data_IF_903018716333
#
_entry.id   IF_903018716333
#
_cell.length_a   1.000
_cell.length_b   1.000
_cell.length_c   1.000
_cell.angle_alpha   90.00
_cell.angle_beta   90.00
_cell.angle_gamma   90.00
#
_symmetry.space_group_name_H-M   'P 1'
#
loop_
_entity.id
_entity.type
_entity.pdbx_description
1 polymer ?
#
# COMPACT_ATOMS: atom_id res chain seq x y z
N UNK A 1 -9.35 -20.90 -31.40
CA UNK A 1 -8.60 -21.21 -30.45
C UNK A 1 -8.95 -20.51 -29.02
N UNK A 2 -9.90 -20.58 -27.95
CA UNK A 2 -9.92 -19.84 -26.68
C UNK A 2 -8.66 -20.37 -26.29
N UNK A 3 -8.04 -18.92 -26.15
CA UNK A 3 -6.91 -18.42 -25.49
C UNK A 3 -6.98 -18.27 -23.76
N UNK A 4 -7.35 -19.56 -23.49
CA UNK A 4 -7.56 -19.20 -21.71
C UNK A 4 -6.01 -18.56 -21.34
N UNK A 5 -6.71 -17.39 -20.22
CA UNK A 5 -5.26 -17.07 -19.56
C UNK A 5 -5.04 -17.92 -18.54
N UNK A 6 -3.56 -18.25 -18.17
CA UNK A 6 -3.36 -18.76 -17.64
C UNK A 6 -2.95 -17.96 -16.43
N UNK A 7 -3.18 -18.17 -14.85
CA UNK A 7 -2.79 -17.46 -13.84
C UNK A 7 -1.74 -16.47 -13.82
N UNK A 8 -0.77 -16.69 -14.13
CA UNK A 8 0.22 -16.07 -14.45
C UNK A 8 -0.21 -14.68 -14.74
N UNK A 9 -0.39 -14.78 -16.52
CA UNK A 9 -1.15 -13.83 -17.22
C UNK A 9 -2.23 -13.18 -16.40
N UNK A 10 -3.15 -13.69 -15.81
CA UNK A 10 -4.29 -12.84 -14.92
C UNK A 10 -3.58 -11.86 -14.39
N UNK A 11 -2.55 -12.71 -13.10
CA UNK A 11 -1.62 -11.61 -12.26
C UNK A 11 -1.04 -10.70 -13.00
N UNK A 12 -0.36 -10.72 -14.25
CA UNK A 12 0.70 -9.68 -14.99
C UNK A 12 -0.55 -8.60 -14.95
N UNK A 13 -1.42 -8.91 -15.78
CA UNK A 13 -2.12 -7.64 -16.16
C UNK A 13 -3.23 -6.95 -14.90
N UNK A 14 -3.44 -7.99 -13.70
CA UNK A 14 -3.82 -7.59 -12.32
C UNK A 14 -2.63 -6.69 -11.89
N UNK A 15 -1.91 -7.12 -11.73
CA UNK A 15 -0.04 -6.00 -11.51
C UNK A 15 -0.39 -4.66 -12.13
N UNK A 16 -0.21 -4.76 -13.84
CA UNK A 16 -0.10 -3.81 -14.66
C UNK A 16 -1.27 -2.52 -14.17
N UNK A 17 -2.38 -2.83 -14.21
CA UNK A 17 -3.57 -2.03 -14.39
C UNK A 17 -3.56 -1.56 -12.82
N UNK A 18 -2.98 -2.41 -12.01
CA UNK A 18 -3.13 -1.77 -10.73
C UNK A 18 -1.72 -0.62 -10.30
N UNK A 19 -0.76 -0.80 -11.23
CA UNK A 19 0.44 -0.06 -11.38
C UNK A 19 -0.05 1.13 -11.78
N UNK A 20 -0.90 1.01 -13.05
CA UNK A 20 -0.94 2.50 -13.92
C UNK A 20 -2.31 3.12 -12.87
N UNK A 21 -2.88 2.63 -12.00
CA UNK A 21 -4.12 3.57 -11.43
C UNK A 21 -3.23 4.12 -9.41
N UNK A 22 -2.18 3.24 -9.38
CA UNK A 22 -1.25 3.93 -8.45
C UNK A 22 -0.45 4.96 -9.02
N UNK A 23 -0.04 4.75 -10.71
CA UNK A 23 1.07 6.09 -10.60
C UNK A 23 -0.16 7.35 -10.71
N UNK A 24 -1.71 7.20 -11.13
CA UNK A 24 -2.30 8.29 -11.31
C UNK A 24 -2.24 8.80 -9.79
N UNK A 25 -2.70 8.03 -8.57
CA UNK A 25 -3.11 8.49 -7.58
C UNK A 25 -1.54 9.47 -6.77
N UNK A 26 -0.58 8.82 -7.08
CA UNK A 26 0.91 9.73 -6.88
C UNK A 26 0.90 10.72 -8.16
N UNK A 27 0.43 10.90 -9.03
CA UNK A 27 0.59 12.42 -9.93
C UNK A 27 -0.48 13.36 -9.19
N UNK A 28 -1.59 12.77 -8.85
CA UNK A 28 -2.82 13.79 -8.40
C UNK A 28 -1.97 14.15 -7.48
N UNK A 29 -1.56 13.65 -6.14
CA UNK A 29 -0.70 14.06 -4.82
C UNK A 29 0.18 15.25 -5.22
N UNK A 30 1.18 14.76 -6.23
CA UNK A 30 2.47 15.57 -6.38
C UNK A 30 2.00 16.69 -6.96
N UNK A 31 2.89 17.66 -5.95
CA UNK A 31 3.02 19.16 -6.23
C UNK A 31 3.82 19.47 -7.12
N UNK A 32 5.19 19.17 -7.57
CA UNK A 32 6.09 19.05 -8.15
C UNK A 32 5.70 19.21 -9.73
N UNK A 33 5.58 19.92 -10.72
CA UNK A 33 5.29 19.62 -11.93
C UNK A 33 6.17 19.00 -12.94
N UNK A 34 7.17 18.22 -12.64
CA UNK A 34 8.09 18.04 -13.50
C UNK A 34 7.87 16.36 -13.12
N UNK A 35 7.89 15.87 -11.90
CA UNK A 35 7.74 14.47 -11.23
C UNK A 35 5.94 14.46 -11.99
N UNK A 36 5.05 15.03 -11.51
CA UNK A 36 3.91 14.84 -11.70
C UNK A 36 3.76 14.03 -13.59
N UNK A 37 4.64 15.16 -14.13
CA UNK A 37 4.69 14.86 -15.86
C UNK A 37 5.27 13.82 -16.39
N UNK A 38 6.01 12.73 -15.01
CA UNK A 38 7.37 12.11 -15.12
C UNK A 38 6.25 11.18 -14.90
N UNK A 39 5.48 11.05 -13.55
CA UNK A 39 4.32 10.53 -13.24
C UNK A 39 3.46 9.53 -14.44
N UNK A 40 3.04 10.90 -14.77
CA UNK A 40 1.68 10.51 -15.57
C UNK A 40 2.53 9.67 -17.41
N UNK A 41 3.57 9.99 -17.41
CA UNK A 41 4.51 9.66 -18.99
C UNK A 41 4.67 8.00 -18.63
N UNK A 42 5.13 7.55 -16.78
CA UNK A 42 4.92 6.37 -16.78
C UNK A 42 4.33 5.63 -16.87
N UNK A 43 3.05 6.49 -16.31
CA UNK A 43 1.45 5.75 -16.45
C UNK A 43 0.90 5.25 -18.02
N UNK A 44 1.09 6.34 -18.67
CA UNK A 44 1.31 6.12 -19.72
C UNK A 44 1.89 4.73 -21.01
N UNK A 45 3.25 4.68 -20.65
CA UNK A 45 4.20 3.64 -20.91
C UNK A 45 3.61 1.98 -20.25
N UNK A 46 2.85 2.10 -19.13
CA UNK A 46 2.58 1.12 -18.38
C UNK A 46 1.09 0.63 -19.47
N UNK A 47 0.12 0.99 -19.65
CA UNK A 47 -1.04 1.73 -20.68
C UNK A 47 -0.71 1.23 -21.58
N UNK A 48 0.23 1.31 -22.34
CA UNK A 48 0.94 1.16 -23.86
C UNK A 48 0.96 -0.55 -23.84
N UNK A 49 1.82 -0.68 -23.01
CA UNK A 49 2.09 -2.16 -23.03
C UNK A 49 0.96 -3.29 -22.12
N UNK A 50 0.27 -2.72 -21.36
CA UNK A 50 -1.45 -3.62 -21.43
C UNK A 50 -2.02 -3.48 -22.34
N UNK A 51 -2.33 -2.93 -23.32
CA UNK A 51 -3.05 -2.58 -24.42
C UNK A 51 -2.24 -3.60 -25.44
N UNK A 52 -1.07 -3.31 -25.38
CA UNK A 52 -0.38 -4.38 -26.41
C UNK A 52 -0.70 -6.17 -26.21
N UNK A 53 -0.14 -6.04 -24.83
CA UNK A 53 -0.76 -7.35 -24.26
C UNK A 53 -1.79 -7.91 -24.53
N UNK A 54 -3.21 -6.85 -23.91
CA UNK A 54 -4.66 -6.95 -24.03
C UNK A 54 -5.07 -7.35 -25.69
N UNK A 55 -4.28 -6.79 -26.63
CA UNK A 55 -4.78 -7.47 -28.28
C UNK A 55 -4.84 -9.09 -28.73
N UNK A 56 -3.97 -9.79 -27.59
CA UNK A 56 -4.14 -11.08 -28.00
C UNK A 56 -4.70 -11.84 -27.21
N UNK A 57 -6.16 -11.28 -26.43
CA UNK A 57 -6.81 -11.63 -25.28
C UNK A 57 -8.28 -11.13 -25.87
N UNK A 58 -9.51 -12.28 -25.82
CA UNK A 58 -10.93 -12.05 -25.87
C UNK A 58 -11.36 -10.93 -25.14
N UNK A 59 -12.26 -10.07 -25.60
CA UNK A 59 -12.45 -8.73 -24.91
C UNK A 59 -12.77 -8.70 -23.65
N UNK A 60 -13.63 -9.79 -23.55
CA UNK A 60 -14.60 -10.30 -22.27
C UNK A 60 -13.73 -10.92 -21.24
N UNK A 61 -12.45 -11.49 -21.56
CA UNK A 61 -11.54 -11.89 -20.96
C UNK A 61 -10.48 -10.78 -20.23
N UNK A 62 -10.52 -9.56 -21.03
CA UNK A 62 -10.22 -8.04 -20.26
C UNK A 62 -10.89 -7.79 -19.59
N UNK A 63 -12.18 -7.52 -20.01
CA UNK A 63 -13.21 -6.38 -19.21
C UNK A 63 -13.15 -7.69 -17.81
N UNK A 64 -13.13 -8.56 -17.52
CA UNK A 64 -13.31 -9.43 -16.24
C UNK A 64 -11.96 -9.37 -15.47
N UNK A 65 -10.60 -9.27 -15.90
CA UNK A 65 -8.98 -9.04 -15.38
C UNK A 65 -9.65 -7.07 -14.81
N UNK A 66 -9.97 -6.36 -15.76
CA UNK A 66 -10.21 -5.12 -15.17
C UNK A 66 -10.80 -4.84 -14.30
N UNK A 67 -12.34 -5.44 -14.09
CA UNK A 67 -13.09 -5.89 -13.01
C UNK A 67 -12.25 -6.41 -11.77
N UNK A 68 -11.46 -7.43 -11.83
CA UNK A 68 -10.42 -7.93 -10.71
C UNK A 68 -9.79 -7.08 -10.57
N UNK A 69 -9.15 -6.38 -11.07
CA UNK A 69 -7.48 -5.48 -10.73
C UNK A 69 -8.03 -4.34 -10.05
N UNK A 70 -9.67 -3.71 -9.89
CA UNK A 70 -9.90 -2.58 -9.12
C UNK A 70 -10.65 -3.73 -8.11
N UNK A 71 -10.24 -4.53 -7.90
CA UNK A 71 -11.18 -4.80 -6.49
C UNK A 71 -9.32 -5.43 -5.58
N UNK A 72 -8.32 -4.79 -6.01
CA UNK A 72 -7.02 -5.71 -5.51
C UNK A 72 -6.27 -4.32 -5.24
N UNK A 73 -5.60 -4.53 -4.30
CA UNK A 73 -4.50 -3.10 -3.64
C UNK A 73 -3.35 -3.68 -4.32
N UNK A 74 -2.39 -2.67 -4.96
CA UNK A 74 -1.12 -3.39 -5.51
C UNK A 74 0.04 -2.57 -4.41
N UNK A 75 0.41 -3.73 -3.65
CA UNK A 75 1.51 -3.09 -2.58
C UNK A 75 2.75 -3.23 -3.18
N UNK A 76 3.79 -2.55 -3.19
CA UNK A 76 4.91 -2.35 -3.58
C UNK A 76 5.49 -2.19 -2.60
N UNK A 77 6.41 -3.56 -2.02
CA UNK A 77 7.33 -4.11 -1.30
C UNK A 77 8.80 -3.81 -1.46
N UNK A 78 9.85 -3.36 -1.13
CA UNK A 78 11.27 -3.43 -1.00
C UNK A 78 11.54 -4.71 -0.70
N UNK A 79 12.46 -5.54 -2.18
CA UNK A 79 12.90 -6.79 -1.65
C UNK A 79 13.25 -6.82 -0.63
N UNK A 80 13.54 -8.08 0.45
CA UNK A 80 13.74 -8.42 1.35
C UNK A 80 13.36 -7.59 2.88
N UNK A 81 11.65 -7.30 2.85
CA UNK A 81 11.47 -6.72 3.74
C UNK A 81 10.37 -8.50 3.84
N UNK A 82 10.70 -9.23 4.67
CA UNK A 82 9.91 -10.36 5.18
C UNK A 82 8.82 -10.24 4.85
N UNK A 83 7.45 -11.11 4.87
CA UNK A 83 6.07 -11.52 4.66
C UNK A 83 5.63 -10.72 6.24
N UNK A 84 6.00 -10.08 7.06
CA UNK A 84 5.46 -9.68 8.47
C UNK A 84 4.68 -8.63 8.91
N UNK A 85 4.20 -7.75 7.64
CA UNK A 85 3.40 -7.01 7.86
C UNK A 85 1.84 -7.86 7.78
N UNK A 86 1.74 -8.54 9.23
CA UNK A 86 0.16 -8.78 9.76
C UNK A 86 -0.59 -8.24 10.15
N UNK A 87 -1.65 -8.50 9.10
CA UNK A 87 -2.55 -7.51 8.68
C UNK A 87 -3.25 -6.85 10.29
N UNK A 88 -3.36 -7.93 10.63
CA UNK A 88 -3.19 -7.34 12.45
C UNK A 88 -3.31 -5.79 13.49
N UNK A 89 -1.69 -6.03 12.71
CA UNK A 89 -1.21 -4.68 13.03
C UNK A 89 -1.34 -3.15 12.06
N UNK A 90 -1.97 -3.70 10.79
CA UNK A 90 -2.65 -2.59 9.98
C UNK A 90 -3.99 -2.34 10.49
N UNK A 91 -5.09 -3.12 11.22
CA UNK A 91 -5.64 -2.50 12.06
C UNK A 91 -5.68 -2.18 13.17
N UNK A 92 -4.87 -2.85 14.21
CA UNK A 92 -4.58 -2.09 15.20
C UNK A 92 -4.59 -0.57 14.94
N UNK A 93 -3.14 -0.64 14.10
CA UNK A 93 -2.61 1.54 13.48
C UNK A 93 -4.06 2.09 12.86
N UNK A 94 -5.02 0.88 12.67
CA UNK A 94 -6.26 2.21 11.74
C UNK A 94 -7.38 2.65 13.19
N UNK A 95 -7.18 1.39 14.39
CA UNK A 95 -8.35 1.62 15.38
C UNK A 95 -7.65 2.83 16.31
N UNK A 96 -5.86 3.10 16.43
CA UNK A 96 -5.33 4.10 16.91
C UNK A 96 -5.38 5.24 16.40
N UNK A 97 -5.22 5.23 15.14
CA UNK A 97 -5.55 6.38 14.32
C UNK A 97 -7.20 7.31 14.35
N UNK A 98 -8.10 6.69 14.59
CA UNK A 98 -9.60 7.21 14.90
C UNK A 98 -9.61 7.37 16.20
N UNK A 99 -9.11 7.23 17.01
CA UNK A 99 -9.24 7.64 18.37
C UNK A 99 -9.45 6.25 19.14
N UNK A 100 -9.08 5.12 18.85
CA UNK A 100 -9.37 3.64 19.21
C UNK A 100 -8.22 3.99 20.32
N UNK A 101 -8.28 4.63 21.66
CA UNK A 101 -8.03 4.44 22.59
C UNK A 101 -6.88 3.93 23.08
N UNK A 102 -5.75 4.68 22.84
CA UNK A 102 -4.44 4.23 23.94
C UNK A 102 -4.59 4.65 25.61
N UNK A 103 -4.97 3.81 26.24
CA UNK A 103 -5.84 4.08 27.32
C UNK A 103 -4.36 3.96 28.57
N UNK A 104 -3.44 2.97 28.16
CA UNK A 104 -2.32 2.94 28.99
C UNK A 104 -1.02 3.16 28.68
N UNK A 105 -0.84 4.27 27.77
CA UNK A 105 0.18 5.18 27.58
C UNK A 105 0.72 6.41 28.93
N UNK A 106 0.57 5.37 30.09
CA UNK A 106 0.70 5.72 31.39
C UNK A 106 2.38 5.80 31.90
N UNK A 107 3.05 6.39 31.64
CA UNK A 107 4.74 6.40 32.47
C UNK A 107 5.69 5.21 32.79
N UNK A 108 4.95 4.19 32.15
CA UNK A 108 5.65 2.99 31.80
C UNK A 108 5.84 2.19 30.58
N UNK A 109 7.34 1.77 30.59
CA UNK A 109 7.26 0.85 29.23
C UNK A 109 6.65 -0.21 28.97
N UNK A 110 6.17 -1.22 29.80
CA UNK A 110 5.37 -2.09 29.70
C UNK A 110 4.14 -1.96 29.60
N UNK A 111 3.57 -2.79 28.57
CA UNK A 111 1.92 -3.29 28.06
C UNK A 111 1.14 -2.15 27.49
N UNK A 112 2.14 -1.59 26.63
CA UNK A 112 1.65 -0.48 25.56
C UNK A 112 1.32 -1.38 23.85
N UNK A 113 -0.01 -2.07 23.65
CA UNK A 113 -0.18 -2.47 22.56
C UNK A 113 0.29 -1.81 21.39
N UNK A 114 0.08 -0.61 21.46
CA UNK A 114 0.67 0.65 20.00
C UNK A 114 2.26 0.30 20.15
N UNK A 115 2.62 0.54 20.86
CA UNK A 115 4.27 0.23 21.04
C UNK A 115 4.94 -0.65 20.44
N UNK A 116 4.38 -2.68 21.19
CA UNK A 116 4.60 -3.36 20.71
C UNK A 116 4.37 -3.15 19.10
N UNK A 117 3.71 -2.81 18.73
CA UNK A 117 2.89 -2.92 16.97
C UNK A 117 4.37 -1.94 16.49
N UNK A 118 4.29 -0.76 16.47
CA UNK A 118 5.23 0.15 16.45
C UNK A 118 6.54 -0.50 16.06
N UNK A 119 7.39 -0.84 17.58
CA UNK A 119 8.25 -2.12 17.88
C UNK A 119 8.14 -3.10 16.14
N UNK A 120 7.68 -3.87 16.64
CA UNK A 120 7.44 -4.86 15.45
C UNK A 120 7.54 -4.62 14.04
N UNK A 121 7.05 -3.41 13.57
CA UNK A 121 7.32 -2.49 12.23
C UNK A 121 8.19 -1.56 12.63
N UNK A 122 9.12 -2.26 13.12
CA UNK A 122 10.75 -1.14 13.09
C UNK A 122 10.53 0.59 12.90
N UNK A 123 9.54 0.76 13.55
CA UNK A 123 9.32 2.50 13.92
C UNK A 123 10.38 3.17 14.60
N UNK A 124 11.40 3.84 14.35
CA UNK A 124 12.17 4.21 15.37
C UNK A 124 11.36 5.26 16.24
N UNK A 125 11.88 4.98 17.37
CA UNK A 125 11.44 5.88 18.84
C UNK A 125 12.37 7.15 18.67
N UNK A 126 11.14 8.40 18.61
CA UNK A 126 10.97 9.90 18.72
C UNK A 126 12.48 10.39 19.86
N UNK A 127 12.37 10.28 20.94
CA UNK A 127 13.34 10.77 22.25
C UNK A 127 13.93 9.23 22.87
N UNK A 128 15.47 9.48 23.17
CA UNK A 128 15.87 8.30 24.16
C UNK A 128 16.30 8.60 25.16
N UNK A 129 15.40 9.69 26.05
CA UNK A 129 14.85 10.12 27.84
C UNK A 129 14.19 9.89 27.84
N UNK A 130 13.89 9.10 28.84
CA UNK A 130 13.14 8.44 30.12
C UNK A 130 11.39 8.60 29.85
N UNK A 131 10.94 9.09 29.36
CA UNK A 131 9.69 9.09 28.62
C UNK A 131 9.44 8.19 27.51
N UNK A 132 8.14 7.56 26.94
CA UNK A 132 7.29 7.31 26.05
C UNK A 132 8.10 7.55 24.63
N UNK A 133 9.00 6.93 24.07
CA UNK A 133 9.76 7.22 22.97
C UNK A 133 8.74 7.54 21.59
N UNK A 134 7.26 7.21 21.81
CA UNK A 134 6.39 7.18 20.73
C UNK A 134 5.02 7.97 21.44
N UNK A 135 5.44 9.00 22.56
CA UNK A 135 4.58 9.52 22.91
C UNK A 135 3.37 10.91 21.75
N UNK A 136 3.98 11.38 21.35
CA UNK A 136 3.81 12.16 20.07
C UNK A 136 2.75 11.76 19.31
N UNK A 137 3.05 10.43 18.50
CA UNK A 137 1.94 9.00 17.87
C UNK A 137 0.92 8.99 18.80
N UNK A 138 0.96 9.03 19.82
CA UNK A 138 -0.02 8.83 20.68
C UNK A 138 -1.23 10.33 20.69
N UNK A 139 -1.02 11.05 20.93
CA UNK A 139 -1.38 12.09 21.35
C UNK A 139 -1.64 13.14 20.27
N UNK A 140 -1.91 12.91 19.35
CA UNK A 140 -2.06 12.93 18.24
C UNK A 140 -3.46 12.61 17.37
N UNK A 141 -4.36 11.59 18.02
CA UNK A 141 -5.60 10.84 17.64
C UNK A 141 -6.86 12.29 18.97
N UNK A 142 -7.21 12.72 18.18
CA UNK A 142 -8.41 13.46 18.10
C UNK A 142 -9.22 13.46 17.43
#
# INVERSE_FOLDING_TARGET
>A
MKNYLNRAQRELFIMLAGTAEWLECQANEMRDKEHRKWLKTAKSFVWKVTDALAKEIPPEAWQRILKQAGQCDVVLAPKGVAKSSNLEDVYLLADFAIGGWCRQCRDKAEGCELRDVLLRLKVPGMNEEGDCEYRQTCREAV
#
